data_IF_407514028692
#
_entry.id   IF_407514028692
#
_cell.length_a   1.000
_cell.length_b   1.000
_cell.length_c   1.000
_cell.angle_alpha   90.00
_cell.angle_beta   90.00
_cell.angle_gamma   90.00
#
_symmetry.space_group_name_H-M   'P 1'
#
loop_
_entity.id
_entity.type
_entity.pdbx_description
1 polymer ?
#
# COMPACT_ATOMS: atom_id res chain seq x y z
N UNK A 1 -10.89 17.62 2.68
CA UNK A 1 -10.57 17.12 1.86
C UNK A 1 -11.16 17.60 0.73
N UNK A 2 -10.06 17.54 -0.25
CA UNK A 2 -9.94 18.66 -0.67
C UNK A 2 -10.71 17.53 -1.98
N UNK A 3 -11.39 16.60 -1.53
CA UNK A 3 -11.61 15.22 -2.87
C UNK A 3 -12.47 16.16 -3.45
N UNK A 4 -13.18 17.20 -3.56
CA UNK A 4 -13.85 18.15 -4.70
C UNK A 4 -13.19 17.74 -5.64
N UNK A 5 -11.74 18.06 -5.90
CA UNK A 5 -11.06 17.92 -7.18
C UNK A 5 -10.66 16.66 -8.09
N UNK A 6 -10.72 15.43 -7.09
CA UNK A 6 -10.54 13.87 -7.62
C UNK A 6 -12.00 13.78 -7.77
N UNK A 7 -13.35 14.03 -7.12
CA UNK A 7 -14.26 13.98 -7.40
C UNK A 7 -14.77 14.52 -8.87
N UNK A 8 -14.64 15.36 -8.77
CA UNK A 8 -14.72 16.32 -10.49
C UNK A 8 -13.87 15.51 -11.67
N UNK A 9 -12.69 15.03 -11.58
CA UNK A 9 -11.86 14.03 -12.32
C UNK A 9 -12.61 12.59 -12.62
N UNK A 10 -13.55 12.46 -11.54
CA UNK A 10 -13.89 10.79 -11.55
C UNK A 10 -15.31 10.76 -11.73
N UNK A 11 -16.38 11.25 -12.46
CA UNK A 11 -17.23 10.94 -12.47
C UNK A 11 -17.51 9.84 -13.32
N UNK A 12 -16.22 8.74 -13.74
CA UNK A 12 -16.34 7.89 -14.28
C UNK A 12 -16.83 7.22 -13.04
N UNK A 13 -17.63 6.13 -13.65
CA UNK A 13 -17.83 4.66 -12.11
C UNK A 13 -17.42 4.74 -11.32
N UNK A 14 -17.87 4.90 -9.63
CA UNK A 14 -17.04 4.59 -8.27
C UNK A 14 -16.83 3.18 -9.01
N UNK A 15 -15.67 3.02 -8.42
CA UNK A 15 -15.54 1.76 -9.03
C UNK A 15 -15.94 0.55 -7.40
N UNK A 16 -16.47 -0.22 -7.84
CA UNK A 16 -17.12 -1.61 -6.59
C UNK A 16 -16.03 -1.60 -5.85
N UNK A 17 -16.21 -1.42 -4.73
CA UNK A 17 -14.71 -1.97 -3.89
C UNK A 17 -15.01 -3.37 -3.71
N UNK A 18 -14.23 -4.52 -4.12
CA UNK A 18 -14.10 -5.36 -3.55
C UNK A 18 -12.83 -6.03 -2.84
N UNK A 19 -13.80 -6.70 -2.09
CA UNK A 19 -12.87 -7.19 -0.78
C UNK A 19 -11.61 -7.89 -1.74
N UNK A 20 -9.69 -7.43 -0.64
CA UNK A 20 -8.88 -8.33 -1.30
C UNK A 20 -8.64 -9.45 0.05
N UNK A 21 -8.39 -10.45 -0.26
CA UNK A 21 -7.99 -11.95 0.84
C UNK A 21 -6.90 -11.18 1.42
N UNK A 22 -6.44 -11.19 2.59
CA UNK A 22 -5.21 -10.50 2.95
C UNK A 22 -4.80 -11.57 4.11
N UNK A 23 -3.55 -12.54 3.66
CA UNK A 23 -3.14 -13.68 4.65
C UNK A 23 -1.89 -13.19 5.03
N UNK A 24 -1.63 -13.16 6.21
CA UNK A 24 0.13 -13.10 6.79
C UNK A 24 0.56 -14.03 7.45
N UNK A 25 2.10 -14.25 6.30
CA UNK A 25 3.33 -15.24 6.76
C UNK A 25 3.35 -15.22 8.03
N UNK A 26 2.86 -16.70 8.73
CA UNK A 26 3.45 -16.65 10.01
C UNK A 26 4.84 -16.86 10.54
N UNK A 27 5.32 -17.36 9.55
CA UNK A 27 7.08 -17.42 9.99
C UNK A 27 7.49 -15.59 10.35
N UNK A 28 7.20 -14.58 9.90
CA UNK A 28 7.71 -13.31 9.82
C UNK A 28 7.14 -12.60 11.34
N UNK A 29 8.17 -11.95 12.32
CA UNK A 29 7.76 -11.86 13.61
C UNK A 29 6.67 -11.08 14.01
N UNK A 30 6.34 -10.14 12.77
CA UNK A 30 5.12 -8.85 12.99
C UNK A 30 3.72 -9.76 12.44
N UNK A 31 4.17 -10.78 11.90
CA UNK A 31 2.33 -11.01 11.98
C UNK A 31 1.96 -11.61 12.85
N UNK A 32 2.88 -11.95 14.22
CA UNK A 32 2.02 -12.14 15.90
C UNK A 32 1.66 -10.93 16.39
N UNK A 33 1.75 -9.81 15.51
CA UNK A 33 1.38 -8.93 16.11
C UNK A 33 0.36 -7.91 15.35
N UNK A 34 -0.06 -8.41 13.88
CA UNK A 34 -1.10 -8.23 13.15
C UNK A 34 -2.36 -7.01 13.30
N UNK A 35 -2.94 -7.69 14.70
CA UNK A 35 -4.44 -7.47 14.94
C UNK A 35 -3.84 -5.77 15.99
N UNK A 36 -2.93 -5.92 16.26
CA UNK A 36 -2.35 -4.81 17.46
C UNK A 36 -2.18 -3.57 16.28
N UNK A 37 -1.12 -3.71 15.37
CA UNK A 37 -0.74 -3.24 14.60
C UNK A 37 -1.73 -2.32 13.73
N UNK A 38 -2.76 -3.06 13.30
CA UNK A 38 -4.26 -2.91 12.26
C UNK A 38 -5.01 -2.02 12.88
N UNK A 39 -5.25 -2.22 14.54
CA UNK A 39 -5.68 -1.60 15.64
C UNK A 39 -5.38 -0.22 15.52
N UNK A 40 -4.04 0.03 15.89
CA UNK A 40 -3.46 1.09 15.92
C UNK A 40 -3.60 2.20 14.90
N UNK A 41 -3.60 1.45 13.38
CA UNK A 41 -3.83 2.34 12.30
C UNK A 41 -4.81 2.95 12.14
N UNK A 42 -5.94 2.07 13.15
CA UNK A 42 -7.20 2.73 12.67
C UNK A 42 -7.46 3.78 13.55
N UNK A 43 -6.58 3.77 14.88
CA UNK A 43 -7.04 4.52 15.97
C UNK A 43 -6.26 6.06 16.12
N UNK A 44 -5.50 5.48 15.38
CA UNK A 44 -3.95 7.15 15.57
C UNK A 44 -3.43 7.47 14.01
N UNK A 45 -3.86 8.77 13.74
CA UNK A 45 -3.30 9.41 12.38
C UNK A 45 -1.89 9.26 11.93
N UNK A 46 -1.17 9.09 13.37
CA UNK A 46 0.57 8.55 12.93
C UNK A 46 0.56 7.62 13.95
N UNK A 47 1.84 6.22 13.68
CA UNK A 47 1.86 5.63 14.28
C UNK A 47 3.61 5.12 13.65
N UNK A 48 4.22 5.30 14.59
CA UNK A 48 5.76 4.56 14.68
C UNK A 48 5.91 3.06 14.95
N UNK A 49 6.75 2.17 14.13
CA UNK A 49 6.48 1.00 14.39
C UNK A 49 8.36 0.51 14.13
N UNK A 50 8.52 -0.12 15.31
CA UNK A 50 10.13 -0.20 15.81
C UNK A 50 10.83 -1.72 15.11
N UNK A 51 11.14 -2.20 14.49
CA UNK A 51 11.46 -3.69 14.59
C UNK A 51 12.63 -3.90 14.08
N UNK A 52 13.47 -5.27 14.51
CA UNK A 52 14.49 -5.31 13.41
C UNK A 52 14.26 -5.83 12.30
N UNK A 53 15.16 -5.53 11.51
CA UNK A 53 15.16 -6.00 10.25
C UNK A 53 14.91 -6.83 9.68
N UNK A 54 13.84 -7.64 8.85
CA UNK A 54 13.65 -9.22 8.46
C UNK A 54 12.55 -9.94 8.97
N UNK A 55 12.14 -8.81 10.23
CA UNK A 55 10.66 -8.74 10.55
C UNK A 55 9.17 -8.60 9.93
N UNK A 56 9.55 -8.16 8.70
CA UNK A 56 8.36 -8.43 7.48
C UNK A 56 7.87 -7.22 7.53
N UNK A 57 8.36 -5.66 8.01
CA UNK A 57 7.81 -4.81 8.25
C UNK A 57 7.36 -4.28 7.12
N UNK A 58 8.25 -4.10 5.93
CA UNK A 58 8.38 -3.77 4.52
C UNK A 58 7.25 -4.30 3.50
N UNK A 59 7.20 -5.28 3.96
CA UNK A 59 6.38 -6.21 2.87
C UNK A 59 4.82 -6.11 3.62
N UNK A 60 4.57 -6.28 5.02
CA UNK A 60 3.41 -6.70 5.54
C UNK A 60 2.89 -5.70 6.15
N UNK A 61 3.10 -3.97 6.61
CA UNK A 61 2.35 -2.88 6.60
C UNK A 61 1.83 -2.61 5.42
N UNK A 62 1.89 -2.36 4.49
CA UNK A 62 0.84 -2.34 3.09
C UNK A 62 -0.55 -3.39 3.08
N UNK A 63 -0.17 -3.98 3.58
CA UNK A 63 -1.46 -5.32 3.65
C UNK A 63 -2.40 -4.84 4.86
N UNK A 64 -1.75 -4.65 6.01
CA UNK A 64 -2.26 -4.13 7.35
C UNK A 64 -2.90 -3.02 7.32
N UNK A 65 -2.41 -2.00 6.38
CA UNK A 65 -3.02 -0.86 5.92
C UNK A 65 -4.38 -0.83 5.17
N UNK A 66 -4.42 -1.63 4.57
CA UNK A 66 -5.47 -2.62 3.52
C UNK A 66 -6.86 -2.92 4.76
N UNK A 67 -6.26 -4.15 5.15
CA UNK A 67 -6.89 -4.74 6.33
C UNK A 67 -7.68 -3.70 7.36
N UNK A 68 -6.56 -2.35 7.51
CA UNK A 68 -7.55 -1.43 8.24
C UNK A 68 -8.60 -0.44 7.46
N UNK A 69 -9.16 -0.97 6.43
CA UNK A 69 -9.57 0.32 5.60
C UNK A 69 -9.35 1.41 4.89
N UNK A 70 -8.18 1.20 4.77
CA UNK A 70 -7.14 2.26 4.23
C UNK A 70 -6.91 1.82 2.52
N UNK A 71 -7.06 2.29 1.79
CA UNK A 71 -6.66 2.31 0.24
C UNK A 71 -8.05 2.10 -0.52
N UNK A 72 -9.00 2.81 0.33
CA UNK A 72 -10.49 2.29 -0.69
C UNK A 72 -10.80 3.92 -0.74
N UNK A 73 -10.73 5.17 -0.65
CA UNK A 73 -11.11 6.27 -0.99
C UNK A 73 -10.24 6.93 -1.41
N UNK A 74 -8.99 6.98 -0.98
CA UNK A 74 -7.58 7.19 -1.30
C UNK A 74 -6.06 6.14 -1.26
N UNK A 75 -5.15 6.86 -2.22
CA UNK A 75 -4.01 5.48 -2.35
C UNK A 75 -3.22 5.60 -1.28
N UNK A 76 -2.54 4.20 -0.48
CA UNK A 76 -2.08 3.81 0.16
C UNK A 76 -0.51 4.15 -0.45
N UNK A 77 0.18 5.25 -0.32
CA UNK A 77 1.56 5.30 -0.76
C UNK A 77 2.75 5.02 0.29
N UNK A 78 3.64 3.98 -0.49
CA UNK A 78 4.43 3.24 0.48
C UNK A 78 6.05 3.50 -0.32
N UNK A 79 7.07 4.54 0.45
CA UNK A 79 7.70 4.78 -0.31
C UNK A 79 9.07 4.51 0.42
N UNK A 80 10.03 3.98 -0.57
CA UNK A 80 11.37 3.52 -0.59
C UNK A 80 12.82 4.79 -0.83
N UNK A 81 13.92 4.96 -0.36
CA UNK A 81 14.60 5.31 -0.56
C UNK A 81 15.24 5.22 -2.34
N UNK A 82 15.34 3.55 -2.57
CA UNK A 82 15.68 3.24 -3.90
C UNK A 82 14.70 2.83 -4.67
N UNK A 83 14.85 2.81 -6.04
CA UNK A 83 14.01 2.44 -6.78
C UNK A 83 13.92 0.85 -7.05
N UNK A 84 14.98 0.05 -7.12
CA UNK A 84 15.05 -1.29 -7.27
C UNK A 84 14.33 -1.94 -6.17
N UNK A 85 14.65 -1.11 -5.05
CA UNK A 85 13.66 -1.77 -3.30
C UNK A 85 11.84 -1.46 -3.55
N UNK A 86 11.55 -0.59 -3.88
CA UNK A 86 10.10 -0.19 -4.28
C UNK A 86 9.54 -0.78 -5.52
N UNK A 87 10.40 -1.67 -6.32
CA UNK A 87 9.82 -2.35 -7.80
C UNK A 87 9.41 -3.64 -7.11
N UNK A 88 10.79 -4.24 -6.41
CA UNK A 88 10.69 -5.37 -5.71
C UNK A 88 9.42 -5.96 -5.04
N UNK A 89 9.71 -4.83 -3.47
CA UNK A 89 8.25 -4.56 -2.88
C UNK A 89 7.32 -4.90 -3.42
N UNK A 90 6.96 -3.92 -4.25
CA UNK A 90 5.51 -3.75 -4.40
C UNK A 90 5.38 -5.48 -5.92
N UNK A 91 6.09 -6.03 -6.34
CA UNK A 91 5.82 -7.38 -6.72
C UNK A 91 5.73 -8.12 -6.03
N UNK A 92 6.59 -8.43 -4.72
CA UNK A 92 6.02 -9.10 -3.62
C UNK A 92 5.12 -8.96 -3.06
N UNK A 93 4.29 -7.91 -2.84
CA UNK A 93 2.97 -7.51 -2.42
C UNK A 93 2.28 -8.67 -2.98
N UNK A 94 2.22 -7.67 -4.38
CA UNK A 94 1.65 -8.18 -5.25
C UNK A 94 1.08 -9.83 -4.98
N UNK A 95 2.19 -10.63 -5.25
CA UNK A 95 2.37 -11.86 -4.93
C UNK A 95 1.26 -12.52 -3.78
N UNK A 96 1.86 -11.70 -2.78
CA UNK A 96 1.73 -12.52 -0.95
C UNK A 96 -0.60 -11.97 -1.50
N UNK A 97 -0.53 -11.18 -2.37
CA UNK A 97 -2.04 -10.62 -2.21
C UNK A 97 -2.85 -11.07 -3.69
N UNK A 98 -1.85 -12.19 -4.23
CA UNK A 98 -2.54 -12.95 -5.60
C UNK A 98 -3.19 -11.88 -6.17
N UNK A 99 -2.61 -11.33 -6.38
CA UNK A 99 -2.98 -10.30 -7.62
C UNK A 99 -2.40 -9.70 -8.34
N UNK A 100 -2.52 -9.20 -9.25
CA UNK A 100 -1.60 -8.96 -10.50
C UNK A 100 -1.10 -7.42 -10.39
N UNK A 101 0.56 -7.38 -10.73
CA UNK A 101 1.33 -6.01 -10.08
C UNK A 101 0.89 -5.23 -11.14
N UNK A 102 0.28 -4.36 -11.00
CA UNK A 102 0.17 -3.41 -11.73
C UNK A 102 -1.51 -2.40 -11.63
N UNK A 103 -2.16 -3.30 -11.10
CA UNK A 103 -3.72 -3.39 -10.44
C UNK A 103 -3.70 -2.59 -9.34
N UNK A 104 -4.29 -3.50 -7.96
CA UNK A 104 -4.61 -3.16 -6.56
C UNK A 104 -3.34 -2.68 -6.28
N UNK A 105 -2.04 -3.17 -6.75
CA UNK A 105 -1.01 -2.92 -6.18
C UNK A 105 0.14 -2.57 -6.95
N UNK A 106 0.89 -1.25 -7.34
CA UNK A 106 1.60 -0.52 -8.39
C UNK A 106 2.73 0.24 -7.78
N UNK A 107 3.87 0.61 -9.06
CA UNK A 107 4.77 1.08 -8.46
C UNK A 107 4.62 2.40 -9.97
N UNK A 108 5.79 3.64 -8.87
CA UNK A 108 5.83 4.40 -10.01
C UNK A 108 7.45 5.20 -9.57
N UNK A 109 8.00 4.98 -10.32
CA UNK A 109 9.80 5.41 -9.75
C UNK A 109 9.85 6.74 -11.71
N UNK A 110 10.98 7.22 -11.48
CA UNK A 110 11.65 7.66 -12.86
C UNK A 110 11.01 7.30 -13.66
N UNK A 111 10.35 7.78 -14.81
CA UNK A 111 10.32 6.90 -16.19
C UNK A 111 9.37 5.95 -16.04
N UNK A 112 8.73 5.54 -15.18
CA UNK A 112 8.17 3.96 -14.99
C UNK A 112 6.87 4.26 -14.04
N UNK A 113 5.50 4.25 -14.54
CA UNK A 113 4.76 3.73 -14.11
C UNK A 113 3.70 2.67 -14.40
N UNK A 114 3.48 1.82 -13.27
CA UNK A 114 2.74 0.78 -13.23
C UNK A 114 1.77 0.48 -12.25
N UNK A 115 1.25 1.62 -12.50
CA UNK A 115 -0.07 1.67 -11.61
C UNK A 115 -1.24 2.01 -12.84
N UNK A 116 -2.22 1.71 -12.36
CA UNK A 116 -4.07 1.76 -12.76
C UNK A 116 -4.88 2.57 -11.83
N UNK A 117 -5.96 3.06 -12.47
CA UNK A 117 -6.91 3.77 -11.60
C UNK A 117 -7.29 2.61 -10.56
N UNK A 118 -7.49 0.95 -10.56
CA UNK A 118 -7.68 0.52 -9.48
C UNK A 118 -6.67 0.02 -8.78
N UNK A 119 -4.99 0.70 -8.99
CA UNK A 119 -4.54 1.01 -7.23
C UNK A 119 -5.04 1.71 -6.57
N UNK A 120 -4.49 0.61 -5.30
CA UNK A 120 -4.91 0.87 -4.12
C UNK A 120 -3.74 1.12 -3.03
N UNK A 121 -2.66 0.72 -3.38
CA UNK A 121 -0.89 0.60 -2.73
C UNK A 121 -0.13 0.75 -3.75
N UNK A 122 0.44 2.26 -3.55
CA UNK A 122 1.45 2.56 -4.86
C UNK A 122 2.58 2.44 -4.04
N UNK A 123 4.10 1.71 -4.80
CA UNK A 123 4.71 2.22 -4.25
C UNK A 123 6.08 3.17 -5.22
N UNK A 124 6.72 3.55 -4.69
CA UNK A 124 7.32 4.55 -5.01
C UNK A 124 8.20 5.23 -4.08
N UNK A 125 9.37 5.71 -5.27
CA UNK A 125 10.54 6.41 -4.47
C UNK A 125 10.37 7.54 -3.48
N UNK A 126 10.88 8.13 -2.59
CA UNK A 126 10.92 9.34 -1.87
C UNK A 126 10.98 10.68 -2.94
N UNK A 127 11.72 10.59 -3.65
CA UNK A 127 11.69 11.93 -4.57
C UNK A 127 10.50 11.80 -5.46
N UNK A 128 10.11 10.69 -6.02
CA UNK A 128 8.55 10.41 -6.93
C UNK A 128 7.45 11.11 -5.76
N UNK A 129 7.33 10.77 -4.74
CA UNK A 129 6.23 11.79 -3.54
C UNK A 129 6.21 12.78 -3.76
N UNK A 130 6.99 13.77 -3.37
CA UNK A 130 7.52 14.82 -3.53
C UNK A 130 7.18 15.67 -5.17
N UNK A 131 7.27 14.83 -6.33
CA UNK A 131 6.38 14.95 -7.48
C UNK A 131 5.67 14.65 -7.64
N UNK A 132 4.54 14.08 -6.54
CA UNK A 132 3.13 13.92 -6.65
C UNK A 132 2.57 14.99 -6.10
#
# INVERSE_FOLDING_TARGET
>A
MSDSTCIKRGVGQRRKWVPIPIQYPQKLPISKRCDEIIEAIRRHPVIILSGETGSGKTTQIPKMCLDAGRGRKMRIACTQPRRVAALSIAKRVSEELRIKYGREVGSKIRFSDETSQETRIKFLTDGMLLAE
#
